data_IF_261010025737
#
_entry.id   IF_261010025737
#
_cell.length_a   1.000
_cell.length_b   1.000
_cell.length_c   1.000
_cell.angle_alpha   90.00
_cell.angle_beta   90.00
_cell.angle_gamma   90.00
#
_symmetry.space_group_name_H-M   'P 1'
#
loop_
_entity.id
_entity.type
_entity.pdbx_description
1 polymer ?
#
# COMPACT_ATOMS: atom_id res chain seq x y z
N UNK A 1 82.44 -41.54 -12.84
CA UNK A 1 82.93 -40.24 -12.35
C UNK A 1 81.54 -39.52 -12.64
N UNK A 2 80.63 -39.23 -11.73
CA UNK A 2 79.68 -38.72 -11.38
C UNK A 2 79.34 -37.20 -11.02
N UNK A 3 79.42 -36.40 -11.46
CA UNK A 3 79.02 -34.62 -11.18
C UNK A 3 77.68 -34.56 -10.93
N UNK A 4 77.23 -34.87 -8.93
CA UNK A 4 76.25 -34.39 -8.68
C UNK A 4 76.08 -32.65 -8.70
N UNK A 5 74.80 -32.02 -9.61
CA UNK A 5 74.98 -30.44 -9.51
C UNK A 5 73.91 -30.43 -8.28
N UNK A 6 74.38 -29.83 -7.42
CA UNK A 6 73.67 -29.14 -6.51
C UNK A 6 73.18 -27.82 -6.42
N UNK A 7 71.76 -27.58 -6.78
CA UNK A 7 71.24 -26.50 -7.52
C UNK A 7 70.53 -25.50 -5.91
N UNK A 8 71.24 -24.84 -5.32
CA UNK A 8 70.92 -24.17 -4.49
C UNK A 8 69.99 -23.36 -4.38
N UNK A 9 68.41 -23.77 -4.15
CA UNK A 9 67.23 -22.79 -4.43
C UNK A 9 67.72 -22.07 -3.47
N UNK A 10 68.09 -20.44 -3.94
CA UNK A 10 68.47 -19.33 -3.32
C UNK A 10 66.60 -18.52 -2.66
N UNK A 11 66.38 -19.22 -1.30
CA UNK A 11 65.29 -18.66 -0.39
C UNK A 11 65.39 -16.83 -0.63
N UNK A 12 64.52 -16.16 -1.58
CA UNK A 12 64.54 -15.04 -1.71
C UNK A 12 63.51 -14.80 -0.40
N UNK A 13 63.74 -13.87 0.87
CA UNK A 13 63.00 -13.42 1.72
C UNK A 13 62.04 -11.91 1.44
N UNK A 14 60.64 -11.86 1.81
CA UNK A 14 60.15 -11.26 1.32
C UNK A 14 60.95 -9.42 2.01
N UNK A 15 61.08 -8.51 1.32
CA UNK A 15 61.43 -7.17 1.83
C UNK A 15 60.34 -6.60 3.09
N UNK A 16 60.67 -5.89 3.92
CA UNK A 16 59.70 -4.79 4.88
C UNK A 16 58.79 -4.10 3.76
N UNK A 17 59.70 -3.54 2.50
CA UNK A 17 58.74 -2.51 1.72
C UNK A 17 57.48 -3.30 0.47
N UNK A 18 57.87 -4.46 0.80
CA UNK A 18 57.39 -5.68 -0.51
C UNK A 18 55.83 -5.87 0.52
N UNK A 19 55.60 -6.17 1.88
CA UNK A 19 54.84 -6.32 3.00
C UNK A 19 53.86 -5.06 2.80
N UNK A 20 54.77 -3.77 3.16
CA UNK A 20 53.95 -2.81 3.30
C UNK A 20 53.38 -2.28 1.84
N UNK A 21 53.40 -2.68 0.62
CA UNK A 21 53.08 -2.16 -0.43
C UNK A 21 51.98 -3.10 -0.34
N UNK A 22 52.03 -4.35 -0.34
CA UNK A 22 51.04 -5.75 -0.31
C UNK A 22 49.50 -5.49 0.74
N UNK A 23 49.66 -4.88 2.13
CA UNK A 23 49.13 -4.16 2.75
C UNK A 23 48.24 -3.18 2.36
N UNK A 24 48.86 -2.26 2.13
CA UNK A 24 48.48 -0.91 0.99
C UNK A 24 47.32 -1.07 0.20
N UNK A 25 48.07 -2.10 -0.37
CA UNK A 25 46.85 -2.75 -2.42
C UNK A 25 45.38 -3.48 -1.81
N UNK A 26 46.05 -4.32 -0.49
CA UNK A 26 45.21 -5.20 0.33
C UNK A 26 43.83 -4.16 0.93
N UNK A 27 44.37 -3.44 1.39
CA UNK A 27 43.52 -2.21 2.46
C UNK A 27 42.70 -1.64 1.16
N UNK A 28 43.29 -1.12 0.40
CA UNK A 28 42.57 -0.20 -1.13
C UNK A 28 41.38 -1.51 -1.28
N UNK A 29 41.68 -2.34 -1.88
CA UNK A 29 40.89 -3.59 -2.50
C UNK A 29 39.95 -3.89 -1.40
N UNK A 30 39.90 -3.58 -0.10
CA UNK A 30 38.79 -4.52 0.99
C UNK A 30 38.03 -2.99 0.93
N UNK A 31 38.78 -1.52 1.24
CA UNK A 31 37.48 -0.23 1.19
C UNK A 31 36.68 -0.41 0.00
N UNK A 32 37.61 -1.40 -1.06
CA UNK A 32 36.55 -0.57 -2.48
C UNK A 32 35.46 -2.07 -2.64
N UNK A 33 35.71 -3.09 -2.07
CA UNK A 33 34.35 -4.25 -1.82
C UNK A 33 33.83 -4.12 -0.74
N UNK A 34 33.61 -3.26 -0.10
CA UNK A 34 33.32 -2.53 1.36
C UNK A 34 32.23 -1.87 1.12
N UNK A 35 32.68 -0.43 0.42
CA UNK A 35 32.10 0.54 -0.44
C UNK A 35 30.78 0.09 -1.38
N UNK A 36 31.44 -0.85 -2.15
CA UNK A 36 30.16 -1.57 -3.16
C UNK A 36 29.17 -2.27 -2.91
N UNK A 37 29.59 -3.28 -1.68
CA UNK A 37 28.98 -4.11 -0.86
C UNK A 37 27.70 -3.22 -0.13
N UNK A 38 28.02 -2.21 0.15
CA UNK A 38 27.08 -1.57 1.72
C UNK A 38 26.24 -0.26 0.36
N UNK A 39 26.82 -0.22 -0.86
CA UNK A 39 25.73 0.62 -1.34
C UNK A 39 24.68 -0.19 -1.71
N UNK A 40 25.14 -1.50 -2.39
CA UNK A 40 24.40 -2.49 -2.94
C UNK A 40 23.27 -3.17 -1.25
N UNK A 41 23.72 -3.35 -0.52
CA UNK A 41 22.68 -3.31 0.35
C UNK A 41 21.79 -2.05 0.66
N UNK A 42 22.11 -0.75 0.69
CA UNK A 42 21.07 0.36 0.73
C UNK A 42 20.58 0.24 -0.25
N UNK A 43 20.69 -0.07 -1.16
CA UNK A 43 19.71 -0.19 -2.61
C UNK A 43 18.96 -1.24 -2.01
N UNK A 44 19.10 -2.41 -1.99
CA UNK A 44 17.82 -3.48 -1.44
C UNK A 44 17.28 -3.05 -0.28
N UNK A 45 17.46 -1.96 0.81
CA UNK A 45 16.78 -2.23 1.71
C UNK A 45 15.41 -0.91 1.50
N UNK A 46 16.23 0.21 0.78
CA UNK A 46 15.16 1.29 0.13
C UNK A 46 14.49 0.58 -1.32
N UNK A 47 14.74 -1.01 -1.39
CA UNK A 47 13.51 -1.65 -2.49
C UNK A 47 12.63 -1.99 -1.91
N UNK A 48 12.94 -3.08 -0.67
CA UNK A 48 11.91 -3.83 0.27
C UNK A 48 11.11 -2.79 1.14
N UNK A 49 11.17 -1.46 1.23
CA UNK A 49 10.25 -0.59 1.74
C UNK A 49 9.62 0.13 0.57
N UNK A 50 9.99 0.47 -0.44
CA UNK A 50 9.12 0.67 -1.50
C UNK A 50 7.82 -0.53 -1.79
N UNK A 51 8.68 -1.41 -2.03
CA UNK A 51 7.25 -2.63 -2.71
C UNK A 51 6.85 -3.29 -1.67
N UNK A 52 6.76 -2.93 -0.07
CA UNK A 52 5.72 -3.40 1.18
C UNK A 52 4.48 -2.21 0.59
N UNK A 53 5.04 -1.27 0.44
CA UNK A 53 3.71 -0.08 1.01
C UNK A 53 3.19 -0.31 -0.64
N UNK A 54 3.55 -0.51 -1.31
CA UNK A 54 2.55 -0.65 -3.03
C UNK A 54 2.19 -2.50 -2.85
N UNK A 55 2.73 -3.41 -2.05
CA UNK A 55 1.57 -4.57 -2.02
C UNK A 55 0.81 -3.77 -0.89
N UNK A 56 0.75 -3.75 0.21
CA UNK A 56 -0.33 -3.24 0.95
C UNK A 56 -1.37 -2.21 0.53
N UNK A 57 -0.81 -1.32 0.11
CA UNK A 57 -1.95 -0.31 -1.15
C UNK A 57 -2.87 -1.47 -1.89
N UNK A 58 -2.04 -1.88 -2.65
CA UNK A 58 -2.57 -3.07 -3.44
C UNK A 58 -3.46 -4.04 -3.03
N UNK A 59 -3.38 -4.55 -1.90
CA UNK A 59 -4.32 -5.19 -0.46
C UNK A 59 -5.34 -4.53 -0.49
N UNK A 60 -5.05 -3.59 0.08
CA UNK A 60 -6.25 -3.02 0.99
C UNK A 60 -7.26 -2.30 -0.22
N UNK A 61 -7.22 -2.14 -1.68
CA UNK A 61 -7.74 -1.53 -2.54
C UNK A 61 -8.68 -3.19 -2.70
N UNK A 62 -8.14 -4.16 -3.17
CA UNK A 62 -8.66 -5.43 -3.55
C UNK A 62 -9.24 -5.86 -2.54
N UNK A 63 -9.01 -5.51 -1.13
CA UNK A 63 -10.13 -5.74 0.30
C UNK A 63 -11.30 -4.85 -0.10
N UNK A 64 -11.03 -3.41 -0.48
CA UNK A 64 -12.01 -2.92 -0.51
C UNK A 64 -12.77 -3.25 -1.76
N UNK A 65 -12.56 -3.47 -2.65
CA UNK A 65 -13.11 -3.68 -3.67
C UNK A 65 -14.33 -5.02 -3.55
N UNK A 66 -13.50 -6.26 -2.86
CA UNK A 66 -14.34 -6.98 -2.56
C UNK A 66 -15.70 -7.06 -1.84
N UNK A 67 -15.42 -6.26 -0.78
CA UNK A 67 -16.39 -5.65 -0.01
C UNK A 67 -17.57 -4.98 -1.03
N UNK A 68 -16.91 -3.46 -2.00
CA UNK A 68 -18.49 -3.30 -3.13
C UNK A 68 -18.65 -4.29 -3.86
N UNK A 69 -17.86 -5.30 -4.14
CA UNK A 69 -18.52 -6.22 -4.86
C UNK A 69 -19.92 -6.55 -4.30
N UNK A 70 -20.00 -6.94 -3.38
CA UNK A 70 -20.97 -7.38 -1.77
C UNK A 70 -21.42 -6.37 -1.42
N UNK A 71 -21.31 -4.95 -1.55
CA UNK A 71 -22.24 -3.98 -1.01
C UNK A 71 -23.72 -3.64 -1.74
N UNK A 72 -24.96 -4.03 -0.65
CA UNK A 72 -26.37 -4.95 -0.59
C UNK A 72 -27.11 -3.27 -0.02
N UNK A 73 -27.92 -2.86 -1.02
CA UNK A 73 -28.53 -1.75 -1.16
C UNK A 73 -30.77 -2.30 -1.29
N UNK A 74 -31.37 -2.21 -0.71
CA UNK A 74 -32.96 -2.58 -0.64
C UNK A 74 -33.14 -0.84 -0.45
N UNK A 75 -34.56 -0.76 -1.41
CA UNK A 75 -34.77 0.65 -1.15
C UNK A 75 -35.98 0.74 -0.34
N UNK A 76 -36.49 -0.68 -0.07
CA UNK A 76 -37.69 -0.88 0.80
C UNK A 76 -36.98 -1.47 2.59
N UNK A 77 -35.60 -1.50 2.42
CA UNK A 77 -34.80 -1.58 3.61
C UNK A 77 -34.01 -0.23 4.41
N UNK A 78 -34.45 0.44 5.51
CA UNK A 78 -33.93 1.36 5.94
C UNK A 78 -32.28 1.76 6.55
N UNK A 79 -32.24 0.33 6.65
CA UNK A 79 -30.70 0.15 6.58
C UNK A 79 -29.95 -0.48 6.02
N UNK A 80 -30.31 -0.43 4.97
CA UNK A 80 -29.37 -0.30 3.65
C UNK A 80 -28.95 0.49 3.01
N UNK A 81 -27.72 1.30 2.66
CA UNK A 81 -26.86 2.38 2.22
C UNK A 81 -25.68 2.45 1.25
N UNK A 82 -25.56 3.10 0.60
CA UNK A 82 -24.55 3.63 0.08
C UNK A 82 -24.11 5.07 0.13
N UNK A 83 -23.50 5.66 0.85
CA UNK A 83 -22.96 6.80 0.73
C UNK A 83 -21.36 7.20 0.48
N UNK A 84 -21.15 8.13 -1.41
CA UNK A 84 -20.15 8.81 -1.10
C UNK A 84 -19.99 10.46 -0.75
N UNK A 85 -19.16 10.65 0.13
CA UNK A 85 -18.62 11.87 0.32
C UNK A 85 -17.40 12.64 -0.27
N UNK A 86 -17.24 13.30 -1.00
CA UNK A 86 -16.21 14.13 -1.74
C UNK A 86 -15.93 15.15 -0.18
N UNK A 87 -14.64 14.96 -0.21
CA UNK A 87 -13.74 15.58 1.14
C UNK A 87 -12.09 15.85 1.17
N UNK A 88 -11.82 16.40 1.59
CA UNK A 88 -10.32 17.58 1.33
C UNK A 88 -9.63 17.82 2.36
N UNK A 89 -8.37 17.26 2.34
CA UNK A 89 -7.70 17.60 3.64
C UNK A 89 -6.43 18.24 3.15
N UNK A 90 -6.14 19.25 3.41
CA UNK A 90 -4.86 20.08 2.59
C UNK A 90 -4.74 20.01 1.59
N UNK A 91 -5.74 20.01 0.85
CA UNK A 91 -5.48 20.19 -1.12
C UNK A 91 -5.41 18.38 -1.13
N UNK A 92 -5.46 17.36 -0.28
CA UNK A 92 -5.25 15.98 -1.03
C UNK A 92 -6.88 15.26 -0.65
N UNK A 93 -6.98 14.76 -1.76
CA UNK A 93 -8.40 14.19 -1.67
C UNK A 93 -8.55 12.92 -0.45
N UNK A 94 -9.91 13.63 0.34
CA UNK A 94 -10.04 11.87 1.67
C UNK A 94 -11.57 12.06 1.70
N UNK A 95 -11.98 11.10 0.48
CA UNK A 95 -13.23 10.83 0.74
C UNK A 95 -13.61 9.98 1.78
N UNK A 96 -14.78 10.21 2.58
CA UNK A 96 -15.46 9.48 3.03
C UNK A 96 -16.47 8.32 2.62
N UNK A 97 -16.41 6.87 2.67
CA UNK A 97 -17.08 6.27 2.10
C UNK A 97 -18.02 5.22 3.14
N UNK A 98 -19.23 4.90 3.37
CA UNK A 98 -19.79 4.20 4.04
C UNK A 98 -20.86 3.47 3.34
N UNK A 99 -21.37 2.08 3.83
CA UNK A 99 -21.94 1.35 2.44
C UNK A 99 -22.40 0.27 3.79
N UNK A 100 -23.25 -0.86 3.05
CA UNK A 100 -24.14 -2.27 3.80
C UNK A 100 -23.55 -3.20 2.97
N UNK A 101 -23.19 -3.84 3.49
CA UNK A 101 -22.53 -5.35 3.08
C UNK A 101 -22.57 -6.46 3.98
N UNK A 102 -22.67 -7.71 3.41
CA UNK A 102 -23.24 -9.09 3.81
C UNK A 102 -21.42 -9.51 4.29
N UNK A 103 -21.39 -8.92 5.23
CA UNK A 103 -19.22 -9.20 5.50
C UNK A 103 -19.33 -10.82 6.22
N UNK A 104 -18.05 -11.64 5.75
CA UNK A 104 -17.52 -12.67 6.01
C UNK A 104 -17.67 -12.77 7.72
N UNK A 105 -17.01 -11.43 8.41
CA UNK A 105 -16.58 -11.61 9.23
C UNK A 105 -17.86 -11.13 10.74
N UNK A 106 -18.97 -11.25 10.45
CA UNK A 106 -20.29 -11.41 11.25
C UNK A 106 -21.56 -11.71 10.51
N UNK A 107 -22.31 -12.42 10.81
CA UNK A 107 -23.16 -12.78 9.95
C UNK A 107 -24.48 -11.96 10.47
N UNK A 108 -25.03 -11.95 9.53
CA UNK A 108 -25.57 -10.73 8.93
C UNK A 108 -25.42 -9.42 8.21
N UNK A 109 -26.01 -8.63 8.16
CA UNK A 109 -25.54 -7.13 7.38
C UNK A 109 -24.60 -6.76 8.35
N UNK A 110 -23.78 -6.14 7.90
CA UNK A 110 -22.67 -4.97 8.24
C UNK A 110 -22.70 -3.85 7.93
N UNK A 111 -22.49 -2.55 8.32
CA UNK A 111 -21.92 -1.15 8.21
C UNK A 111 -20.45 -1.06 7.76
N UNK A 112 -19.90 -1.30 6.91
CA UNK A 112 -18.49 -0.36 6.79
C UNK A 112 -18.36 0.85 6.32
N UNK A 113 -17.68 1.76 7.14
CA UNK A 113 -17.41 2.84 6.89
C UNK A 113 -15.76 2.93 6.50
N UNK A 114 -15.02 3.43 5.40
CA UNK A 114 -13.95 4.00 5.25
C UNK A 114 -13.60 5.67 5.46
N UNK A 115 -12.69 6.12 5.92
CA UNK A 115 -12.21 7.61 6.34
C UNK A 115 -11.12 7.77 6.19
N UNK A 116 -10.68 8.65 6.06
CA UNK A 116 -9.16 9.48 6.31
C UNK A 116 -9.00 10.23 7.41
N UNK A 117 -8.42 10.01 8.55
CA UNK A 117 -7.94 10.97 9.80
C UNK A 117 -6.30 11.55 9.30
N UNK A 118 -6.20 12.40 9.91
CA UNK A 118 -4.56 12.88 10.19
C UNK A 118 -4.27 12.54 11.94
N UNK A 119 -3.17 11.93 11.76
CA UNK A 119 -2.37 11.98 12.73
C UNK A 119 -0.53 12.25 12.31
N UNK A 120 -0.04 13.08 13.43
CA UNK A 120 1.11 13.27 13.76
C UNK A 120 1.63 13.51 12.33
N UNK A 121 0.89 14.88 10.98
CA UNK A 121 0.57 15.42 9.68
C UNK A 121 0.60 13.97 8.74
N UNK A 122 0.62 12.89 9.20
CA UNK A 122 0.43 12.16 8.13
C UNK A 122 -0.93 11.65 8.01
N UNK A 123 -1.60 11.74 6.26
CA UNK A 123 -3.28 10.78 6.55
C UNK A 123 -2.79 9.39 6.45
N UNK A 124 -4.15 8.59 7.51
CA UNK A 124 -4.23 7.35 7.74
C UNK A 124 -5.11 7.37 7.29
N UNK A 125 -5.67 5.80 6.44
CA UNK A 125 -6.85 5.54 5.82
C UNK A 125 -7.37 4.42 7.21
N UNK A 126 -8.47 4.60 7.44
CA UNK A 126 -9.00 3.59 8.71
C UNK A 126 -10.48 3.28 7.97
N UNK A 127 -10.40 2.31 8.33
CA UNK A 127 -11.80 1.04 8.41
C UNK A 127 -12.42 1.09 9.86
N UNK A 128 -13.73 1.48 9.57
CA UNK A 128 -14.66 0.99 10.69
C UNK A 128 -15.95 -0.07 10.53
N UNK A 129 -15.95 -1.39 11.53
CA UNK A 129 -17.39 -2.41 10.78
C UNK A 129 -18.35 -1.94 12.15
N UNK A 130 -19.40 -1.69 11.72
CA UNK A 130 -20.54 -1.41 12.45
C UNK A 130 -21.46 -2.34 12.21
N UNK A 131 -22.79 -2.50 13.52
CA UNK A 131 -23.69 -3.45 13.04
C UNK A 131 -24.54 -2.59 13.22
N UNK A 132 -25.14 -2.47 11.76
CA UNK A 132 -26.50 -1.64 11.38
C UNK A 132 -27.68 -1.46 12.29
N UNK A 133 -27.91 -2.28 13.02
CA UNK A 133 -28.89 -2.46 13.56
C UNK A 133 -28.34 -2.03 15.63
N UNK A 134 -27.50 -2.02 15.57
CA UNK A 134 -26.71 -1.21 17.07
C UNK A 134 -26.00 -0.60 17.00
N UNK A 135 -25.68 0.57 17.41
CA UNK A 135 -25.10 1.88 17.62
C UNK A 135 -24.34 1.27 18.68
N UNK A 136 -22.68 1.07 18.50
CA UNK A 136 -21.65 0.76 19.22
C UNK A 136 -20.71 1.54 19.03
N UNK A 137 -19.93 1.89 19.79
CA UNK A 137 -17.99 2.66 19.75
C UNK A 137 -17.33 1.98 19.19
N UNK A 138 -17.44 1.77 17.86
CA UNK A 138 -16.75 0.23 17.33
C UNK A 138 -14.95 1.65 17.11
N UNK A 139 -14.21 1.36 17.50
CA UNK A 139 -13.18 2.22 17.23
C UNK A 139 -12.78 1.49 15.36
N UNK A 140 -12.18 2.70 15.12
CA UNK A 140 -11.57 2.05 13.23
C UNK A 140 -10.11 0.97 13.62
N UNK A 141 -10.25 0.88 12.64
CA UNK A 141 -8.84 0.21 12.57
C UNK A 141 -8.08 1.12 11.28
N UNK A 142 -6.72 0.97 11.50
CA UNK A 142 -5.65 1.88 10.63
C UNK A 142 -5.50 0.71 9.46
N UNK A 143 -5.85 1.11 8.26
CA UNK A 143 -5.28 -0.05 6.94
C UNK A 143 -4.51 0.74 6.35
N UNK A 144 -3.66 1.92 6.20
CA UNK A 144 -2.86 2.21 5.22
C UNK A 144 -2.60 3.69 5.72
N UNK A 145 -0.83 3.75 5.97
CA UNK A 145 -0.83 4.98 7.00
C UNK A 145 -0.07 5.62 5.62
N UNK A 146 0.31 6.88 5.70
CA UNK A 146 1.11 8.09 5.06
C UNK A 146 0.59 8.05 3.88
N UNK A 147 -0.71 8.21 3.60
CA UNK A 147 -1.83 8.62 2.10
C UNK A 147 -1.45 9.90 1.80
N UNK A 148 -1.52 9.79 0.16
CA UNK A 148 -0.98 11.55 -0.43
C UNK A 148 -2.72 11.30 -1.18
N UNK A 149 -3.56 10.18 -0.76
CA UNK A 149 -4.98 10.40 -1.32
C UNK A 149 -6.13 9.43 -1.06
N UNK A 150 -7.04 9.43 -0.90
CA UNK A 150 -8.01 8.69 -1.48
C UNK A 150 -9.23 9.12 -2.09
N UNK A 151 -9.84 8.55 -3.12
CA UNK A 151 -10.71 8.73 -3.98
C UNK A 151 -11.33 7.50 -4.10
N UNK A 152 -13.20 7.69 -4.47
CA UNK A 152 -14.06 6.98 -4.64
C UNK A 152 -14.84 7.77 -5.66
N UNK A 153 -15.16 7.24 -6.78
CA UNK A 153 -15.94 7.71 -7.89
C UNK A 153 -16.84 6.86 -7.65
N UNK A 154 -18.60 7.15 -8.18
CA UNK A 154 -19.29 6.17 -8.83
C UNK A 154 -19.68 6.31 -10.08
N UNK A 155 -19.93 5.48 -10.90
CA UNK A 155 -20.49 5.89 -12.46
C UNK A 155 -21.88 5.93 -12.28
N UNK A 156 -22.20 7.31 -13.12
CA UNK A 156 -23.76 7.67 -13.45
C UNK A 156 -23.73 8.26 -14.79
N UNK A 157 -24.45 7.37 -15.55
CA UNK A 157 -25.08 8.21 -17.04
C UNK A 157 -23.77 7.81 -17.95
N UNK A 158 -23.18 7.00 -17.80
CA UNK A 158 -21.25 6.93 -18.14
C UNK A 158 -20.37 8.10 -18.28
N UNK A 159 -21.09 8.82 -16.90
CA UNK A 159 -19.93 9.74 -16.39
C UNK A 159 -19.26 9.19 -14.62
N UNK A 160 -17.99 9.58 -14.01
CA UNK A 160 -17.61 9.56 -13.15
C UNK A 160 -17.95 10.62 -12.10
N UNK A 161 -18.74 10.67 -11.00
CA UNK A 161 -19.19 11.38 -9.98
C UNK A 161 -18.45 11.22 -8.37
N UNK A 162 -18.19 12.23 -8.09
CA UNK A 162 -17.55 12.07 -6.78
C UNK A 162 -17.96 12.03 -5.07
N UNK A 163 -19.79 12.15 -5.66
CA UNK A 163 -20.70 11.84 -4.62
C UNK A 163 -21.34 11.40 -4.75
N UNK A 164 -21.96 9.96 -3.98
CA UNK A 164 -23.23 9.29 -4.03
C UNK A 164 -23.76 9.56 -2.91
N UNK A 165 -25.09 9.13 -3.33
CA UNK A 165 -26.36 8.61 -2.12
C UNK A 165 -27.23 7.96 -2.24
N UNK A 166 -27.46 6.56 -1.83
CA UNK A 166 -28.87 5.61 -2.56
C UNK A 166 -30.05 6.24 -1.92
N UNK A 167 -29.85 6.86 -0.76
CA UNK A 167 -31.01 7.59 0.13
C UNK A 167 -31.79 8.36 -1.17
N UNK A 168 -31.19 9.32 -1.63
CA UNK A 168 -31.23 10.58 -3.10
C UNK A 168 -31.71 9.47 -4.20
N UNK A 169 -30.32 8.58 -4.83
CA UNK A 169 -30.56 8.12 -6.34
C UNK A 169 -31.70 6.84 -5.82
N UNK A 170 -31.95 6.69 -4.75
CA UNK A 170 -32.64 5.26 -5.03
C UNK A 170 -32.14 3.73 -5.81
N UNK A 171 -30.76 4.19 -6.11
CA UNK A 171 -30.16 2.92 -6.40
C UNK A 171 -28.88 2.43 -6.44
N UNK A 172 -27.72 1.25 -6.36
CA UNK A 172 -26.72 1.71 -6.29
C UNK A 172 -26.19 2.07 -8.04
N UNK A 173 -24.97 2.26 -8.08
CA UNK A 173 -24.33 2.90 -9.02
C UNK A 173 -23.66 1.75 -9.91
N UNK A 174 -23.29 1.38 -10.94
CA UNK A 174 -23.19 0.54 -11.77
C UNK A 174 -21.87 -0.03 -11.65
N UNK A 175 -20.57 0.86 -11.67
CA UNK A 175 -19.59 0.68 -11.23
C UNK A 175 -18.48 2.20 -9.96
N UNK A 176 -18.34 1.35 -9.45
CA UNK A 176 -16.95 2.67 -8.22
C UNK A 176 -15.94 1.90 -8.51
N UNK A 177 -15.10 3.02 -9.00
CA UNK A 177 -13.76 3.56 -9.00
C UNK A 177 -12.82 3.83 -7.68
N UNK A 178 -12.03 3.02 -7.32
CA UNK A 178 -11.70 3.16 -6.20
C UNK A 178 -10.09 3.66 -6.61
N UNK A 179 -9.37 4.55 -5.85
CA UNK A 179 -8.24 5.34 -6.52
C UNK A 179 -7.19 5.72 -4.96
N UNK A 180 -6.53 4.89 -5.03
CA UNK A 180 -5.26 5.24 -3.64
C UNK A 180 -3.97 5.96 -3.79
N UNK A 181 -3.13 6.87 -3.46
CA UNK A 181 -2.06 7.24 -3.70
C UNK A 181 -1.00 7.61 -2.87
N UNK A 182 -0.10 7.19 -2.94
CA UNK A 182 1.14 7.03 -1.99
C UNK A 182 2.53 7.22 -2.50
N UNK A 183 3.25 7.61 -1.52
CA UNK A 183 4.38 7.50 -1.80
C UNK A 183 5.33 6.81 -1.84
N UNK A 184 6.19 6.60 -3.27
CA UNK A 184 6.89 5.22 -3.52
C UNK A 184 8.28 6.15 -3.75
N UNK A 185 9.21 6.27 -3.03
CA UNK A 185 10.90 6.63 -3.30
C UNK A 185 10.53 8.21 -3.49
N UNK A 186 9.56 8.91 -2.96
CA UNK A 186 9.59 10.43 -3.35
C UNK A 186 8.81 10.96 -4.66
N UNK A 187 8.12 9.76 -5.05
CA UNK A 187 7.20 9.86 -6.63
C UNK A 187 5.64 9.84 -6.24
N UNK A 188 4.78 10.29 -6.11
CA UNK A 188 3.27 9.93 -5.81
C UNK A 188 2.82 9.28 -6.77
N UNK A 189 2.57 7.80 -6.66
CA UNK A 189 1.85 6.41 -7.15
C UNK A 189 0.42 6.58 -6.98
N UNK A 190 -0.39 6.35 -8.38
CA UNK A 190 -1.52 6.18 -7.29
C UNK A 190 -2.33 4.99 -8.31
N UNK A 191 -2.89 3.75 -7.35
CA UNK A 191 -3.32 2.36 -7.80
C UNK A 191 -4.82 2.89 -7.73
N UNK A 192 -5.77 2.44 -8.81
CA UNK A 192 -6.81 2.30 -9.19
C UNK A 192 -6.97 0.82 -9.17
N UNK A 193 -8.58 0.73 -8.70
CA UNK A 193 -9.52 -0.66 -9.35
C UNK A 193 -10.96 -0.04 -9.48
N UNK A 194 -12.07 -1.08 -9.90
CA UNK A 194 -13.39 -1.13 -10.30
C UNK A 194 -14.34 -2.04 -9.51
N UNK A 195 -14.42 -1.60 -8.74
CA UNK A 195 -15.73 -2.66 -8.27
C UNK A 195 -17.08 -2.47 -8.98
N UNK A 196 -17.78 -3.64 -8.93
CA UNK A 196 -19.43 -3.41 -9.19
C UNK A 196 -20.19 -4.48 -8.45
N UNK A 197 -20.79 -3.85 -7.64
CA UNK A 197 -21.85 -4.30 -6.95
C UNK A 197 -22.79 -4.85 -7.59
N UNK A 198 -23.15 -6.02 -6.96
CA UNK A 198 -23.97 -7.43 -7.55
C UNK A 198 -25.29 -7.28 -6.76
N UNK A 199 -25.47 -6.44 -6.27
CA UNK A 199 -26.70 -6.48 -5.23
C UNK A 199 -27.57 -5.49 -5.13
N UNK A 200 -28.76 -4.99 -5.72
CA UNK A 200 -29.24 -4.27 -5.84
C UNK A 200 -29.53 -3.36 -7.07
N UNK A 201 -29.17 -3.90 -8.48
CA UNK A 201 -30.16 -3.52 -9.32
C UNK A 201 -31.63 -4.37 -8.83
N UNK A 202 -31.90 -3.05 -8.94
CA UNK A 202 -33.52 -2.97 -8.96
C UNK A 202 -34.06 -4.13 -10.46
N UNK A 203 -34.75 -5.25 -10.20
CA UNK A 203 -35.63 -5.88 -11.18
C UNK A 203 -36.46 -5.37 -11.65
#
# INVERSE_FOLDING_TARGET
MSLSFNRKHRAHGFTLIEILIATAILSVVLAAIYSTFSLAYRAIEGMDDSMMKLQETRKAIDILRRELDSAYYDADEDKTFLKILDRDVYGKPAVQLSFTTFSTLRPGLSKISYYIEEHDKKLILFKKLESPYREGDTQGVDIIEDMEGFTIEAKYNDQWVKTWDTEINKRMPDEIRISMAVMVRGQKVTLSDVARPRYGSSL
#
